data_IF_444212995554
#
_entry.id   IF_444212995554
#
_cell.length_a   1.000
_cell.length_b   1.000
_cell.length_c   1.000
_cell.angle_alpha   90.00
_cell.angle_beta   90.00
_cell.angle_gamma   90.00
#
_symmetry.space_group_name_H-M   'P 1'
#
loop_
_entity.id
_entity.type
_entity.pdbx_description
1 polymer ?
#
# COMPACT_ATOMS: atom_id res chain seq x y z
N UNK A 1 -24.18 4.90 -22.07
CA UNK A 1 -23.20 5.30 -21.48
C UNK A 1 -22.75 4.41 -20.38
N UNK A 2 -22.09 3.32 -20.44
CA UNK A 2 -22.31 2.22 -19.29
C UNK A 2 -21.66 3.06 -17.80
N UNK A 3 -22.86 2.82 -16.88
CA UNK A 3 -22.77 3.67 -16.06
C UNK A 3 -21.53 2.98 -15.17
N UNK A 4 -21.52 1.78 -14.88
CA UNK A 4 -20.05 0.74 -14.74
C UNK A 4 -18.93 1.28 -14.86
N UNK A 5 -18.52 1.62 -15.92
CA UNK A 5 -17.35 2.39 -16.17
C UNK A 5 -17.30 3.67 -16.09
N UNK A 6 -17.52 4.04 -15.55
CA UNK A 6 -17.83 5.60 -15.01
C UNK A 6 -17.77 5.28 -13.35
N UNK A 7 -18.41 4.69 -12.69
CA UNK A 7 -17.68 4.32 -11.48
C UNK A 7 -16.72 3.47 -11.82
N UNK A 8 -16.07 2.64 -11.72
CA UNK A 8 -14.69 1.99 -12.35
C UNK A 8 -14.01 2.54 -12.52
N UNK A 9 -13.83 4.01 -13.31
CA UNK A 9 -13.20 4.96 -13.63
C UNK A 9 -12.65 6.01 -12.81
N UNK A 10 -13.81 5.94 -11.88
CA UNK A 10 -14.13 7.54 -10.34
C UNK A 10 -13.36 7.01 -9.23
N UNK A 11 -13.41 5.19 -9.12
CA UNK A 11 -12.54 4.18 -8.21
C UNK A 11 -11.00 4.27 -8.75
N UNK A 12 -10.67 3.67 -9.59
CA UNK A 12 -9.52 4.30 -10.28
C UNK A 12 -9.04 5.19 -9.91
N UNK A 13 -9.32 6.47 -10.21
CA UNK A 13 -9.02 7.50 -10.10
C UNK A 13 -8.92 8.34 -8.65
N UNK A 14 -9.46 7.48 -7.64
CA UNK A 14 -9.52 7.69 -6.40
C UNK A 14 -8.46 7.42 -5.69
N UNK A 15 -8.07 5.89 -6.49
CA UNK A 15 -7.22 4.86 -5.55
C UNK A 15 -5.50 5.36 -6.26
N UNK A 16 -5.49 6.23 -7.85
CA UNK A 16 -4.49 7.28 -8.09
C UNK A 16 -3.80 7.89 -7.16
N UNK A 17 -4.88 8.85 -6.77
CA UNK A 17 -4.36 10.24 -6.01
C UNK A 17 -4.01 9.85 -4.36
N UNK A 18 -4.44 8.62 -4.22
CA UNK A 18 -4.19 7.64 -2.89
C UNK A 18 -2.90 7.56 -2.80
N UNK A 19 -2.58 6.96 -3.85
CA UNK A 19 -0.45 6.50 -4.40
C UNK A 19 -0.23 7.99 -4.13
N UNK A 20 -0.48 9.08 -5.09
CA UNK A 20 0.10 9.62 -4.55
C UNK A 20 0.70 10.35 -3.32
N UNK A 21 -0.30 10.67 -3.01
CA UNK A 21 -0.36 10.56 -1.14
C UNK A 21 0.41 9.77 -0.08
N UNK A 22 0.64 8.50 -0.82
CA UNK A 22 1.01 7.58 -0.19
C UNK A 22 2.46 7.42 0.11
N UNK A 23 2.85 7.74 -1.46
CA UNK A 23 4.29 8.30 -1.86
C UNK A 23 4.65 9.10 -0.94
N UNK A 24 4.33 10.57 -0.98
CA UNK A 24 4.66 11.38 -0.25
C UNK A 24 4.86 11.48 1.14
N UNK A 25 4.02 10.66 1.88
CA UNK A 25 3.50 10.36 3.28
C UNK A 25 4.82 9.42 3.74
N UNK A 26 5.39 8.49 2.61
CA UNK A 26 5.84 7.27 2.83
C UNK A 26 7.84 7.93 3.00
N UNK A 27 8.08 9.16 2.47
CA UNK A 27 9.25 10.16 3.02
C UNK A 27 8.90 10.68 3.60
N UNK A 28 7.96 11.28 4.43
CA UNK A 28 7.69 12.56 4.99
C UNK A 28 7.77 11.95 6.85
N UNK A 29 8.61 12.90 7.93
CA UNK A 29 8.41 12.52 9.27
C UNK A 29 6.80 12.99 9.23
N UNK A 30 6.52 12.44 10.29
CA UNK A 30 4.86 12.56 11.36
C UNK A 30 3.46 12.57 10.02
N UNK A 31 3.91 11.74 8.88
CA UNK A 31 2.63 11.02 8.23
C UNK A 31 2.66 9.73 8.50
N UNK A 32 3.26 9.31 9.37
CA UNK A 32 3.13 7.87 9.67
C UNK A 32 1.76 6.78 9.70
N UNK A 33 0.69 7.93 10.77
CA UNK A 33 -0.68 7.49 10.78
C UNK A 33 -1.45 7.20 9.70
N UNK A 34 -1.01 8.48 8.66
CA UNK A 34 -1.55 8.29 7.35
C UNK A 34 -1.09 7.19 6.62
N UNK A 35 -0.08 7.38 6.30
CA UNK A 35 0.61 5.92 5.63
C UNK A 35 -0.14 4.30 5.78
N UNK A 36 -0.21 4.08 7.54
CA UNK A 36 -0.73 3.11 8.24
C UNK A 36 -2.19 3.25 7.53
N UNK A 37 -3.38 3.80 7.61
CA UNK A 37 -4.38 4.22 6.78
C UNK A 37 -4.36 3.96 5.63
N UNK A 38 -3.60 4.49 4.94
CA UNK A 38 -3.59 4.36 3.48
C UNK A 38 -3.36 2.83 2.34
N UNK A 39 -2.17 2.26 3.76
CA UNK A 39 -1.85 1.40 3.14
C UNK A 39 -3.00 0.07 3.57
N UNK A 40 -3.78 -0.01 4.54
CA UNK A 40 -5.27 -0.70 5.15
C UNK A 40 -5.74 -0.70 3.84
N UNK A 41 -6.26 0.52 3.28
CA UNK A 41 -7.36 0.75 2.54
C UNK A 41 -6.48 0.23 0.87
N UNK A 42 -5.49 0.07 1.05
CA UNK A 42 -5.37 -0.08 -0.78
C UNK A 42 -5.31 -1.78 -0.49
N UNK A 43 -5.03 -2.07 1.08
CA UNK A 43 -5.06 -3.48 0.71
C UNK A 43 -6.77 -4.22 1.13
N UNK A 44 -7.26 -3.82 1.26
CA UNK A 44 -8.30 -4.03 1.51
C UNK A 44 -9.41 -3.54 0.06
N UNK A 45 -9.01 -2.89 -0.92
CA UNK A 45 -9.44 -2.22 -2.20
C UNK A 45 -8.66 -2.89 -3.07
N UNK A 46 -7.37 -3.37 -3.10
CA UNK A 46 -6.40 -3.90 -4.50
C UNK A 46 -5.84 -5.69 -3.93
N UNK A 47 -6.57 -6.52 -4.03
CA UNK A 47 -5.96 -8.31 -3.75
C UNK A 47 -4.58 -8.38 -4.22
N UNK A 48 -4.12 -7.98 -5.44
CA UNK A 48 -2.88 -7.79 -6.32
C UNK A 48 -2.16 -7.05 -5.06
N UNK A 49 -1.96 -5.55 -4.74
CA UNK A 49 -1.20 -4.69 -3.98
C UNK A 49 -1.14 -5.91 -2.66
N UNK A 50 -2.33 -5.92 -2.28
CA UNK A 50 -1.89 -6.72 -0.78
C UNK A 50 -1.52 -7.95 -1.08
N UNK A 51 -1.58 -8.62 -1.86
CA UNK A 51 -0.86 -10.07 -1.93
C UNK A 51 0.87 -9.48 -2.09
N UNK A 52 1.13 -8.92 -2.64
CA UNK A 52 2.44 -8.10 -2.93
C UNK A 52 3.06 -7.63 -1.75
N UNK A 53 2.72 -7.25 -0.97
CA UNK A 53 2.90 -6.81 0.57
C UNK A 53 2.89 -7.27 1.09
N UNK A 54 2.25 -8.47 1.59
CA UNK A 54 2.54 -10.01 2.48
C UNK A 54 3.79 -10.52 1.84
N UNK A 55 4.01 -11.01 0.64
CA UNK A 55 5.21 -11.13 0.38
C UNK A 55 6.60 -10.55 0.71
N UNK A 56 6.34 -9.10 0.21
CA UNK A 56 7.69 -7.91 1.25
C UNK A 56 7.89 -8.21 2.49
N UNK A 57 6.72 -8.14 3.34
CA UNK A 57 6.95 -8.05 4.72
C UNK A 57 7.65 -9.39 5.03
N UNK A 58 7.08 -10.42 4.32
CA UNK A 58 7.66 -12.05 4.50
C UNK A 58 9.05 -11.74 4.67
N UNK A 59 9.70 -11.16 3.14
CA UNK A 59 11.37 -11.67 3.15
C UNK A 59 11.70 -10.52 3.58
N UNK A 60 11.44 -9.18 4.02
CA UNK A 60 12.09 -8.12 5.26
C UNK A 60 12.05 -8.87 6.26
N UNK A 61 11.06 -9.28 6.80
CA UNK A 61 11.13 -10.28 8.36
C UNK A 61 12.48 -11.44 8.53
N UNK A 62 12.35 -11.96 7.29
CA UNK A 62 13.28 -13.13 7.36
C UNK A 62 14.80 -12.69 6.78
N UNK A 63 15.15 -11.95 6.22
CA UNK A 63 16.00 -10.85 6.09
C UNK A 63 17.06 -10.46 7.34
N UNK A 64 15.66 -9.95 8.00
CA UNK A 64 16.25 -9.26 9.12
C UNK A 64 16.56 -9.88 10.30
N UNK A 65 15.54 -11.09 10.66
CA UNK A 65 15.64 -12.31 11.27
C UNK A 65 17.15 -13.36 11.54
N UNK A 66 17.86 -13.23 9.84
CA UNK A 66 18.73 -13.45 9.50
C UNK A 66 19.99 -12.41 9.90
N UNK A 67 20.04 -11.59 9.82
CA UNK A 67 20.68 -11.04 10.57
C UNK A 67 20.98 -10.71 12.08
N UNK A 68 20.11 -10.59 12.49
CA UNK A 68 19.91 -10.85 13.75
C UNK A 68 20.48 -12.47 14.54
N UNK A 69 20.06 -13.17 13.69
CA UNK A 69 20.96 -14.83 14.90
C UNK A 69 22.22 -14.71 14.34
N UNK A 70 23.07 -13.81 13.65
CA UNK A 70 24.03 -13.58 13.58
C UNK A 70 24.85 -12.88 14.13
N UNK A 71 24.35 -11.88 14.83
CA UNK A 71 24.79 -11.27 15.96
C UNK A 71 24.94 -12.63 17.35
#
# INVERSE_FOLDING_TARGET
>A
MNIDKLERAKDIKYLLSKLDCMEYWSRNKNTDHLLENGLYNLCHGDKEFSGKLHQLISDTKQRLQKEFDRV
#
